data_IF_585159998655
#
_entry.id   IF_585159998655
#
_cell.length_a   1.000
_cell.length_b   1.000
_cell.length_c   1.000
_cell.angle_alpha   90.00
_cell.angle_beta   90.00
_cell.angle_gamma   90.00
#
_symmetry.space_group_name_H-M   'P 1'
#
loop_
_entity.id
_entity.type
_entity.pdbx_description
1 polymer ?
#
# COMPACT_ATOMS: atom_id res chain seq x y z
N UNK A 1 -23.05 3.19 73.09
CA UNK A 1 -21.96 3.37 71.90
C UNK A 1 -22.17 3.73 70.66
N UNK A 2 -21.61 4.97 70.55
CA UNK A 2 -21.64 5.89 69.15
C UNK A 2 -20.46 5.56 68.33
N UNK A 3 -20.75 5.55 67.03
CA UNK A 3 -19.95 6.26 66.10
C UNK A 3 -20.69 6.64 64.57
N UNK A 4 -21.10 8.06 64.26
CA UNK A 4 -22.00 7.78 62.80
C UNK A 4 -20.16 8.51 62.18
N UNK A 5 -20.14 7.94 60.85
CA UNK A 5 -18.81 8.33 60.03
C UNK A 5 -19.31 9.67 59.17
N UNK A 6 -18.93 10.99 59.43
CA UNK A 6 -19.38 11.96 58.72
C UNK A 6 -18.02 11.55 57.49
N UNK A 7 -18.31 12.14 56.21
CA UNK A 7 -17.31 12.40 55.20
C UNK A 7 -17.20 13.95 55.10
N UNK A 8 -16.14 14.28 55.35
CA UNK A 8 -16.12 15.89 54.98
C UNK A 8 -15.71 16.27 53.90
N UNK A 9 -16.37 17.26 53.25
CA UNK A 9 -15.91 17.70 51.97
C UNK A 9 -14.88 18.27 51.83
N UNK A 10 -13.58 18.53 50.97
CA UNK A 10 -12.62 19.48 50.97
C UNK A 10 -12.84 20.21 49.81
N UNK A 11 -13.26 21.53 49.93
CA UNK A 11 -12.95 22.72 48.82
C UNK A 11 -11.71 22.98 48.49
N UNK A 12 -11.35 23.45 47.30
CA UNK A 12 -10.26 24.37 47.42
C UNK A 12 -10.53 25.20 45.96
N UNK A 13 -10.23 26.28 45.93
CA UNK A 13 -10.54 27.36 44.53
C UNK A 13 -9.14 27.83 44.42
N UNK A 14 -8.73 28.41 43.18
CA UNK A 14 -7.54 29.15 42.63
C UNK A 14 -7.02 28.71 41.37
N UNK A 15 -7.46 29.28 40.22
CA UNK A 15 -6.82 30.27 40.35
C UNK A 15 -7.28 31.04 38.84
N UNK A 16 -7.64 32.42 39.30
CA UNK A 16 -7.58 33.36 37.93
C UNK A 16 -6.40 33.61 37.04
N UNK A 17 -6.70 34.70 36.41
CA UNK A 17 -5.27 35.25 35.84
C UNK A 17 -4.86 34.41 34.95
N UNK A 18 -4.62 34.82 33.13
CA UNK A 18 -4.37 36.11 32.75
C UNK A 18 -4.99 36.14 31.78
N UNK A 19 -5.54 36.69 31.09
CA UNK A 19 -5.98 37.69 30.28
C UNK A 19 -4.75 38.42 29.89
N UNK A 20 -4.36 38.40 28.55
CA UNK A 20 -3.59 39.62 27.95
C UNK A 20 -3.14 39.38 26.35
N UNK A 21 -3.87 39.97 25.47
CA UNK A 21 -3.85 40.61 24.60
C UNK A 21 -3.77 39.87 23.21
N UNK A 22 -4.82 40.22 22.40
CA UNK A 22 -5.42 40.30 21.24
C UNK A 22 -4.63 40.92 20.63
N UNK A 23 -3.02 40.30 20.24
CA UNK A 23 -1.97 41.48 19.26
C UNK A 23 -2.05 41.06 18.17
N UNK A 24 -3.32 42.07 17.47
CA UNK A 24 -3.60 41.88 16.08
C UNK A 24 -2.23 41.81 15.12
N UNK A 25 -0.96 40.88 15.02
CA UNK A 25 -0.63 40.97 13.98
C UNK A 25 -0.92 41.09 12.63
N UNK A 26 -1.32 41.61 12.06
CA UNK A 26 -0.91 42.23 10.23
C UNK A 26 -0.66 41.19 9.95
N UNK A 27 -1.04 40.28 9.01
CA UNK A 27 -1.10 39.50 7.30
C UNK A 27 -0.32 40.23 6.99
N UNK A 28 0.91 40.65 6.73
CA UNK A 28 1.49 40.87 5.26
C UNK A 28 0.95 39.81 4.52
N UNK A 29 0.40 40.62 3.12
CA UNK A 29 0.22 39.52 2.34
C UNK A 29 2.24 38.75 2.00
N UNK A 30 1.95 37.94 1.96
CA UNK A 30 3.24 37.40 1.25
C UNK A 30 2.90 36.96 -0.03
N UNK A 31 3.57 38.15 -0.99
CA UNK A 31 3.46 37.61 -2.09
C UNK A 31 4.35 36.63 -2.76
N UNK A 32 4.01 35.68 -2.53
CA UNK A 32 4.68 34.16 -3.04
C UNK A 32 4.39 34.33 -4.73
N UNK A 33 4.68 35.11 -5.22
CA UNK A 33 4.51 35.48 -6.87
C UNK A 33 5.97 34.91 -7.29
N UNK A 34 6.92 34.17 -7.00
CA UNK A 34 8.09 33.69 -7.57
C UNK A 34 8.41 32.09 -7.53
N UNK A 35 7.76 31.52 -7.60
CA UNK A 35 8.29 29.98 -7.84
C UNK A 35 7.19 28.98 -8.60
N UNK A 36 6.84 29.64 -9.76
CA UNK A 36 6.19 28.54 -10.99
C UNK A 36 6.86 29.53 -11.98
N UNK A 37 8.08 29.82 -12.44
CA UNK A 37 8.65 29.94 -13.79
C UNK A 37 10.19 30.06 -13.84
N UNK A 38 10.24 28.37 -14.09
CA UNK A 38 11.61 27.70 -14.14
C UNK A 38 11.42 26.47 -14.52
N UNK A 39 10.52 25.91 -15.50
CA UNK A 39 9.93 25.03 -16.59
C UNK A 39 9.75 24.86 -17.64
N UNK A 40 9.32 26.29 -18.25
CA UNK A 40 8.86 26.46 -19.52
C UNK A 40 9.98 28.02 -20.30
N UNK A 41 11.00 27.65 -19.90
CA UNK A 41 11.94 28.60 -20.68
C UNK A 41 13.46 27.76 -21.14
N UNK A 42 12.99 26.39 -21.54
CA UNK A 42 14.14 25.50 -22.24
C UNK A 42 13.61 25.20 -23.75
N UNK A 43 12.49 25.82 -24.14
CA UNK A 43 12.18 25.96 -25.75
C UNK A 43 12.09 27.46 -26.43
N UNK A 44 13.27 28.13 -26.02
CA UNK A 44 13.13 29.56 -26.95
C UNK A 44 14.52 30.41 -26.60
N UNK A 45 15.54 29.41 -27.31
CA UNK A 45 16.92 30.21 -28.02
C UNK A 45 17.70 29.15 -29.07
N UNK A 46 16.83 29.02 -30.03
CA UNK A 46 17.38 27.82 -31.37
C UNK A 46 16.62 28.72 -32.45
N UNK A 47 17.30 29.91 -32.63
CA UNK A 47 17.43 30.53 -33.86
C UNK A 47 17.56 29.72 -35.23
N UNK A 48 16.71 28.93 -35.81
CA UNK A 48 17.43 28.02 -37.11
C UNK A 48 16.81 28.17 -38.22
N UNK A 49 17.12 28.94 -39.38
CA UNK A 49 16.20 29.34 -40.55
C UNK A 49 15.34 28.34 -41.10
N UNK A 50 14.64 28.62 -42.22
CA UNK A 50 13.60 28.00 -42.50
C UNK A 50 13.38 26.89 -43.55
N UNK A 51 15.30 26.64 -43.86
CA UNK A 51 15.59 26.00 -44.77
C UNK A 51 16.32 24.07 -44.13
N UNK A 52 16.12 24.47 -42.56
CA UNK A 52 16.56 22.70 -42.52
C UNK A 52 15.64 21.51 -42.40
N UNK A 53 13.86 22.39 -42.62
CA UNK A 53 12.91 21.30 -42.27
C UNK A 53 12.50 20.15 -43.38
N UNK A 54 12.88 20.76 -44.72
CA UNK A 54 13.11 20.05 -45.97
C UNK A 54 13.98 18.65 -46.23
N UNK A 55 14.74 18.52 -45.32
CA UNK A 55 16.43 17.21 -44.92
C UNK A 55 15.77 16.57 -44.08
N UNK A 56 14.76 16.71 -42.97
CA UNK A 56 14.42 15.53 -42.40
C UNK A 56 13.19 14.71 -42.32
N UNK A 57 12.77 14.81 -43.54
CA UNK A 57 11.77 14.08 -44.15
C UNK A 57 12.12 13.24 -45.17
N UNK A 58 13.23 13.05 -45.14
CA UNK A 58 13.89 11.82 -46.31
C UNK A 58 14.70 10.49 -45.18
N UNK A 59 14.62 10.59 -44.02
CA UNK A 59 15.16 9.47 -42.95
C UNK A 59 13.50 8.75 -42.31
N UNK A 60 12.54 8.99 -43.17
CA UNK A 60 11.88 7.90 -42.22
C UNK A 60 11.61 6.47 -43.76
N UNK A 61 12.52 6.30 -44.28
CA UNK A 61 12.82 5.17 -45.52
C UNK A 61 13.37 4.33 -44.63
N UNK A 62 12.80 3.82 -43.35
CA UNK A 62 13.15 2.38 -42.88
C UNK A 62 11.90 2.29 -41.72
N UNK A 63 10.76 2.48 -42.11
CA UNK A 63 9.53 1.73 -41.14
C UNK A 63 9.60 0.32 -42.36
N UNK A 64 10.03 -0.44 -41.62
CA UNK A 64 9.84 -1.95 -41.68
C UNK A 64 8.42 -2.79 -41.97
N UNK A 65 8.73 -3.19 -43.43
CA UNK A 65 8.28 -4.43 -44.02
C UNK A 65 8.20 -5.46 -43.14
N UNK A 66 7.31 -5.47 -42.27
CA UNK A 66 6.47 -6.87 -41.63
C UNK A 66 5.37 -6.59 -42.06
N UNK A 67 4.46 -7.69 -43.33
CA UNK A 67 3.18 -7.90 -43.32
C UNK A 67 3.00 -8.91 -41.97
N UNK A 68 2.95 -8.07 -40.65
CA UNK A 68 1.58 -9.15 -39.86
C UNK A 68 0.67 -9.28 -40.47
N UNK A 69 0.36 -10.79 -40.80
CA UNK A 69 -1.05 -10.88 -40.87
C UNK A 69 -2.29 -10.41 -39.96
N UNK A 70 -3.08 -9.82 -40.71
CA UNK A 70 -4.47 -9.44 -40.14
C UNK A 70 -5.22 -10.77 -39.15
N UNK A 71 -4.66 -11.06 -37.97
CA UNK A 71 -5.18 -11.97 -37.30
C UNK A 71 -5.37 -11.33 -35.82
N UNK A 72 -6.42 -10.63 -35.52
CA UNK A 72 -6.60 -9.76 -34.31
C UNK A 72 -6.61 -10.91 -32.91
N UNK A 73 -7.47 -12.49 -33.31
CA UNK A 73 -7.28 -13.51 -32.04
C UNK A 73 -5.49 -13.55 -31.73
N UNK A 74 -4.39 -13.61 -32.79
CA UNK A 74 -3.21 -13.67 -32.15
C UNK A 74 -2.72 -12.94 -31.34
N UNK A 75 -3.29 -11.62 -31.49
CA UNK A 75 -2.39 -10.14 -31.50
C UNK A 75 -3.07 -10.28 -29.31
N UNK A 76 -4.68 -10.32 -29.54
CA UNK A 76 -5.01 -10.53 -28.70
C UNK A 76 -4.81 -11.57 -27.17
N UNK A 77 -4.75 -12.95 -28.02
CA UNK A 77 -3.58 -13.78 -27.40
C UNK A 77 -2.76 -13.82 -26.72
N UNK A 78 -2.08 -13.12 -27.56
CA UNK A 78 -0.32 -12.95 -27.26
C UNK A 78 0.10 -11.47 -26.17
N UNK A 79 -1.37 -10.68 -26.44
CA UNK A 79 -0.66 -9.77 -25.12
C UNK A 79 -1.26 -10.11 -23.98
N UNK A 80 -2.31 -11.05 -24.45
CA UNK A 80 -2.85 -11.36 -22.75
C UNK A 80 -1.88 -12.48 -22.19
N UNK A 81 -1.09 -13.55 -22.89
CA UNK A 81 0.28 -13.76 -22.47
C UNK A 81 1.20 -13.15 -21.81
N UNK A 82 1.47 -11.84 -22.53
CA UNK A 82 2.46 -11.23 -21.83
C UNK A 82 2.12 -10.22 -20.58
N UNK A 83 0.96 -10.34 -20.47
CA UNK A 83 0.42 -9.77 -19.30
C UNK A 83 0.45 -10.07 -18.32
N UNK A 84 0.18 -11.61 -18.47
CA UNK A 84 -0.01 -12.48 -17.41
C UNK A 84 1.51 -12.95 -16.82
N UNK A 85 2.54 -13.09 -17.93
CA UNK A 85 4.28 -13.15 -17.58
C UNK A 85 4.49 -11.94 -16.47
N UNK A 86 3.99 -10.86 -17.33
CA UNK A 86 4.52 -9.59 -16.65
C UNK A 86 3.91 -9.30 -15.53
N UNK A 87 2.25 -9.73 -15.35
CA UNK A 87 2.06 -9.30 -14.05
C UNK A 87 2.46 -10.42 -12.81
N UNK A 88 2.81 -11.84 -13.02
CA UNK A 88 3.42 -12.61 -12.10
C UNK A 88 4.85 -12.70 -11.61
N UNK A 89 5.93 -12.05 -12.76
CA UNK A 89 7.07 -11.49 -12.68
C UNK A 89 7.10 -10.18 -11.52
N UNK A 90 6.08 -9.24 -11.70
CA UNK A 90 6.40 -8.00 -11.10
C UNK A 90 5.13 -8.09 -9.54
N UNK A 91 4.28 -8.76 -9.42
CA UNK A 91 3.46 -8.77 -7.96
C UNK A 91 3.90 -10.31 -7.72
N UNK A 92 3.86 -10.89 -8.06
CA UNK A 92 4.36 -12.23 -7.31
C UNK A 92 5.11 -12.71 -6.19
N UNK A 93 6.81 -11.88 -6.71
CA UNK A 93 7.84 -11.68 -5.52
C UNK A 93 7.36 -10.95 -4.19
N UNK A 94 6.21 -9.87 -4.72
CA UNK A 94 6.24 -8.90 -3.41
C UNK A 94 5.13 -9.55 -2.57
N UNK A 95 4.21 -10.67 -3.31
CA UNK A 95 3.50 -10.90 -2.39
C UNK A 95 4.39 -12.15 -1.49
N UNK A 96 5.03 -13.21 -2.53
CA UNK A 96 5.94 -14.08 -1.96
C UNK A 96 7.15 -13.20 -0.49
N UNK A 97 7.27 -12.74 -0.46
CA UNK A 97 8.24 -11.65 0.40
C UNK A 97 7.42 -11.20 1.79
N UNK A 98 5.95 -11.56 1.54
CA UNK A 98 5.27 -11.07 2.77
C UNK A 98 5.53 -12.69 4.01
N UNK A 99 5.66 -13.60 3.11
CA UNK A 99 5.75 -14.74 4.16
C UNK A 99 6.37 -14.98 4.97
N UNK A 100 7.76 -14.47 5.09
CA UNK A 100 8.81 -14.71 6.58
C UNK A 100 8.11 -13.56 7.25
N UNK A 101 7.75 -12.03 7.20
CA UNK A 101 6.63 -11.53 8.00
C UNK A 101 5.57 -12.17 8.55
N UNK A 102 4.88 -12.85 8.03
CA UNK A 102 3.31 -13.80 8.08
C UNK A 102 3.80 -14.42 9.35
N UNK A 103 5.16 -15.62 8.75
CA UNK A 103 5.96 -16.20 10.27
C UNK A 103 6.35 -15.40 11.29
N UNK A 104 7.00 -14.32 11.25
CA UNK A 104 6.90 -13.22 12.39
C UNK A 104 6.04 -12.83 13.39
N UNK A 105 5.18 -12.86 12.58
CA UNK A 105 3.72 -12.30 13.55
C UNK A 105 3.78 -12.91 14.99
N UNK A 106 3.65 -14.18 14.91
CA UNK A 106 3.40 -15.32 15.62
C UNK A 106 4.67 -14.66 17.04
N UNK A 107 5.55 -15.13 16.99
CA UNK A 107 6.91 -14.59 17.76
C UNK A 107 6.46 -13.38 18.14
N UNK A 108 6.15 -12.17 17.28
CA UNK A 108 5.69 -10.69 17.51
C UNK A 108 4.67 -11.08 18.75
N UNK A 109 3.81 -11.55 18.53
CA UNK A 109 2.05 -11.60 19.37
C UNK A 109 2.83 -12.34 20.98
N UNK A 110 3.28 -13.82 20.56
CA UNK A 110 4.03 -14.21 22.12
C UNK A 110 4.47 -13.27 22.86
N UNK A 111 5.51 -12.96 22.22
CA UNK A 111 6.58 -11.92 23.23
C UNK A 111 5.72 -10.29 23.57
N UNK A 112 4.84 -10.41 22.83
CA UNK A 112 4.08 -8.95 23.47
C UNK A 112 4.72 -7.85 22.84
N UNK A 113 5.18 -7.43 21.40
CA UNK A 113 5.35 -6.66 20.90
C UNK A 113 4.98 -6.19 20.27
N UNK A 114 3.66 -5.62 20.46
CA UNK A 114 2.43 -5.30 19.61
C UNK A 114 2.59 -3.92 18.54
N UNK A 115 3.79 -3.16 18.90
CA UNK A 115 4.12 -2.19 17.70
C UNK A 115 4.55 -2.55 16.87
N UNK A 116 5.60 -3.89 16.56
CA UNK A 116 5.48 -4.56 15.42
C UNK A 116 4.99 -4.92 14.82
N UNK A 117 3.64 -5.88 15.34
CA UNK A 117 2.60 -6.29 15.10
C UNK A 117 1.57 -5.26 14.26
N UNK A 118 1.59 -4.10 15.01
CA UNK A 118 0.70 -3.03 14.15
C UNK A 118 1.51 -2.73 13.00
N UNK A 119 2.41 -2.69 13.11
CA UNK A 119 3.87 -1.91 11.70
C UNK A 119 3.52 -3.13 10.72
N UNK A 120 3.31 -4.10 10.66
CA UNK A 120 3.10 -5.27 9.72
C UNK A 120 1.34 -4.66 8.87
N UNK A 121 0.71 -4.83 10.28
CA UNK A 121 -0.46 -5.64 9.82
C UNK A 121 -1.80 -4.37 9.91
N UNK A 122 -1.72 -2.97 10.67
CA UNK A 122 -2.52 -1.68 10.66
C UNK A 122 -2.40 -1.26 9.19
N UNK A 123 -3.93 -0.87 8.92
CA UNK A 123 -4.03 0.08 7.65
C UNK A 123 -2.99 1.50 8.08
N UNK A 124 -3.43 2.15 9.15
CA UNK A 124 -2.96 3.00 9.98
C UNK A 124 -2.36 2.88 11.30
N UNK A 125 -0.95 3.09 11.49
CA UNK A 125 -0.51 3.34 12.81
C UNK A 125 0.37 4.33 13.12
N UNK A 126 0.56 4.47 14.59
CA UNK A 126 1.50 6.01 14.48
C UNK A 126 2.99 5.40 14.86
N UNK A 127 4.03 5.73 14.19
CA UNK A 127 5.37 5.63 14.04
C UNK A 127 6.15 5.76 15.12
N UNK A 128 7.19 5.30 15.93
CA UNK A 128 7.92 5.92 17.22
C UNK A 128 7.98 7.63 16.68
N UNK A 129 8.00 8.67 15.61
CA UNK A 129 8.08 9.68 15.76
C UNK A 129 6.84 10.40 15.48
N UNK A 130 5.74 9.53 16.03
CA UNK A 130 3.97 10.22 16.05
C UNK A 130 3.12 10.70 14.64
N UNK A 131 3.99 9.85 13.86
CA UNK A 131 3.22 10.37 12.52
C UNK A 131 2.27 9.13 12.42
N UNK A 132 1.65 9.15 11.44
CA UNK A 132 0.82 8.26 10.76
C UNK A 132 1.44 7.61 9.70
N UNK A 133 1.65 6.21 9.60
CA UNK A 133 2.19 5.13 8.35
C UNK A 133 1.09 4.10 8.37
N UNK A 134 1.41 3.61 7.12
CA UNK A 134 0.13 2.44 6.58
C UNK A 134 1.24 1.70 6.53
N UNK A 135 0.87 0.59 7.44
CA UNK A 135 0.93 -0.84 7.41
C UNK A 135 1.92 -1.68 6.37
N UNK A 136 3.06 -2.78 6.42
CA UNK A 136 3.42 -3.23 5.37
C UNK A 136 2.97 -4.32 4.83
N UNK A 137 1.74 -4.54 4.85
CA UNK A 137 0.78 -5.49 4.05
C UNK A 137 -0.42 -4.40 3.13
N UNK A 138 -0.41 -3.59 3.97
CA UNK A 138 -1.74 -2.64 3.10
C UNK A 138 -0.65 -2.04 2.00
N UNK A 139 0.53 -1.84 2.20
CA UNK A 139 1.39 -1.29 0.70
C UNK A 139 1.12 -2.34 -0.16
N UNK A 140 1.00 -3.36 0.26
CA UNK A 140 1.24 -4.58 -0.83
C UNK A 140 -0.24 -5.38 -1.22
N UNK A 141 -1.23 -3.89 -0.94
CA UNK A 141 -2.48 -4.30 -1.50
C UNK A 141 -2.69 -4.81 -2.80
N UNK A 142 -2.32 -3.76 -3.44
CA UNK A 142 -2.63 -3.50 -4.68
C UNK A 142 -1.79 -4.65 -5.78
N UNK A 143 -0.46 -4.87 -5.09
CA UNK A 143 -0.04 -6.09 -5.64
C UNK A 143 -0.66 -7.81 -5.81
N UNK A 144 -1.69 -7.59 -4.76
CA UNK A 144 -2.75 -8.80 -5.11
C UNK A 144 -3.70 -8.50 -6.28
N UNK A 145 -4.07 -7.45 -6.12
CA UNK A 145 -5.11 -6.84 -7.17
C UNK A 145 -4.58 -7.30 -8.81
N UNK A 146 -3.02 -6.77 -8.56
CA UNK A 146 -2.79 -6.20 -10.15
C UNK A 146 -2.25 -7.88 -10.46
N UNK A 147 -1.76 -8.27 -9.72
CA UNK A 147 -1.69 -10.13 -9.94
C UNK A 147 -2.69 -11.04 -9.95
N UNK A 148 -3.92 -10.48 -9.82
CA UNK A 148 -5.25 -11.71 -9.98
C UNK A 148 -5.88 -10.94 -10.85
N UNK A 149 -6.16 -9.86 -11.51
CA UNK A 149 -6.55 -9.34 -12.33
C UNK A 149 -5.86 -9.72 -13.73
N UNK A 150 -4.34 -9.50 -13.52
CA UNK A 150 -3.41 -9.97 -14.85
C UNK A 150 -3.03 -10.99 -14.88
N UNK A 151 -3.21 -12.08 -14.28
CA UNK A 151 -2.32 -13.35 -14.37
C UNK A 151 -4.28 -14.24 -14.81
N UNK A 152 -5.25 -14.06 -14.24
CA UNK A 152 -6.45 -14.80 -13.98
C UNK A 152 -7.65 -13.93 -14.43
N UNK A 153 -7.39 -12.89 -15.51
CA UNK A 153 -8.24 -12.05 -16.63
C UNK A 153 -9.30 -12.69 -17.01
N UNK A 154 -8.88 -13.68 -17.52
CA UNK A 154 -10.14 -14.62 -18.40
C UNK A 154 -10.30 -16.10 -17.66
N UNK A 155 -10.04 -16.02 -16.33
CA UNK A 155 -10.29 -17.06 -15.73
C UNK A 155 -11.41 -16.11 -14.51
N UNK A 156 -12.65 -16.51 -14.55
CA UNK A 156 -13.45 -15.46 -13.60
C UNK A 156 -13.22 -16.41 -12.36
N UNK A 157 -13.51 -17.78 -12.26
CA UNK A 157 -13.38 -18.30 -10.91
C UNK A 157 -12.65 -18.49 -9.98
N UNK A 158 -11.49 -18.55 -10.72
CA UNK A 158 -10.26 -18.40 -9.79
C UNK A 158 -9.65 -16.61 -9.33
N UNK A 159 -10.45 -15.96 -10.10
CA UNK A 159 -10.35 -14.48 -9.73
C UNK A 159 -10.96 -14.30 -8.73
N UNK A 160 -12.33 -14.71 -8.59
CA UNK A 160 -13.33 -14.61 -7.83
C UNK A 160 -12.62 -15.27 -6.43
N UNK A 161 -12.49 -16.57 -6.56
CA UNK A 161 -11.54 -16.98 -5.10
C UNK A 161 -10.27 -16.14 -4.81
N UNK A 162 -9.27 -15.66 -5.28
CA UNK A 162 -8.16 -15.10 -5.00
C UNK A 162 -8.95 -13.71 -4.88
N UNK A 163 -9.81 -12.84 -5.28
CA UNK A 163 -10.46 -11.59 -4.87
C UNK A 163 -11.31 -12.08 -3.05
N UNK A 164 -11.52 -13.13 -3.02
CA UNK A 164 -12.07 -13.46 -2.00
C UNK A 164 -11.17 -13.76 -0.97
N UNK A 165 -9.96 -14.70 -1.08
CA UNK A 165 -8.60 -15.02 -0.35
C UNK A 165 -8.32 -13.33 -0.15
N UNK A 166 -7.90 -12.83 -0.81
CA UNK A 166 -7.50 -11.55 -0.31
C UNK A 166 -8.31 -10.00 0.44
N UNK A 167 -9.48 -10.40 0.46
CA UNK A 167 -10.19 -9.48 1.84
C UNK A 167 -10.75 -10.28 2.68
N UNK A 168 -10.34 -12.00 2.73
CA UNK A 168 -10.42 -12.67 3.80
C UNK A 168 -9.02 -12.04 4.94
N UNK A 169 -7.57 -12.32 4.08
CA UNK A 169 -6.58 -11.78 4.69
C UNK A 169 -6.63 -10.19 5.35
N UNK A 170 -7.29 -9.64 4.53
CA UNK A 170 -7.20 -7.83 5.03
C UNK A 170 -8.28 -7.58 6.18
N UNK A 171 -9.07 -8.74 6.27
CA UNK A 171 -10.20 -8.91 6.79
C UNK A 171 -8.98 -8.87 8.27
N UNK A 172 -8.58 -10.32 8.53
CA UNK A 172 -7.63 -10.56 9.12
C UNK A 172 -6.74 -9.54 9.96
N UNK A 173 -6.32 -9.00 9.40
CA UNK A 173 -5.41 -8.33 9.61
C UNK A 173 -5.36 -6.68 10.12
N UNK A 174 -6.64 -6.64 9.82
CA UNK A 174 -7.72 -5.31 10.52
C UNK A 174 -7.82 -5.78 11.78
N UNK A 175 -8.70 -7.37 11.95
CA UNK A 175 -8.83 -8.27 13.20
C UNK A 175 -7.94 -7.98 13.68
N UNK A 176 -6.65 -8.48 13.23
CA UNK A 176 -5.44 -8.12 14.12
C UNK A 176 -4.60 -7.15 14.56
N UNK A 177 -4.55 -6.36 14.18
CA UNK A 177 -4.59 -4.93 14.48
C UNK A 177 -5.29 -4.13 15.68
N UNK A 178 -6.54 -4.27 15.35
CA UNK A 178 -7.44 -3.67 16.72
C UNK A 178 -7.20 -4.89 17.99
N UNK A 179 -6.81 -6.28 18.00
CA UNK A 179 -6.14 -7.08 19.00
C UNK A 179 -5.25 -6.76 19.97
N UNK A 180 -4.22 -6.33 18.78
CA UNK A 180 -2.97 -5.82 19.26
C UNK A 180 -3.12 -4.23 20.09
N UNK A 181 -4.04 -3.25 19.25
CA UNK A 181 -4.28 -1.88 20.01
C UNK A 181 -4.75 -2.06 21.50
N UNK A 182 -5.17 -3.45 21.31
CA UNK A 182 -6.14 -3.53 23.27
C UNK A 182 -5.48 -4.78 23.52
N UNK A 183 -3.78 -5.18 23.41
CA UNK A 183 -2.97 -6.03 23.87
C UNK A 183 -4.36 -7.28 24.07
N UNK A 184 -5.05 -7.83 23.29
CA UNK A 184 -5.53 -9.01 23.29
C UNK A 184 -4.87 -10.11 23.19
N UNK A 185 -4.29 -10.80 23.47
CA UNK A 185 -3.55 -12.15 23.25
C UNK A 185 -4.26 -13.09 22.33
N UNK A 186 -5.64 -13.35 22.86
CA UNK A 186 -6.59 -15.03 22.00
C UNK A 186 -6.85 -14.11 21.32
N UNK A 187 -7.47 -12.59 21.38
CA UNK A 187 -7.92 -12.80 19.71
C UNK A 187 -7.03 -12.47 18.47
N UNK A 188 -5.83 -11.72 18.96
CA UNK A 188 -4.35 -11.76 18.26
C UNK A 188 -4.16 -12.91 17.67
N UNK A 189 -4.13 -14.18 18.45
CA UNK A 189 -3.77 -15.41 17.61
C UNK A 189 -4.68 -16.44 17.07
N UNK A 190 -6.36 -16.13 17.23
CA UNK A 190 -7.04 -15.93 16.69
C UNK A 190 -7.35 -15.49 14.86
N UNK A 191 -7.10 -14.14 14.89
CA UNK A 191 -6.96 -13.23 13.88
C UNK A 191 -5.35 -13.54 13.12
N UNK A 192 -4.26 -13.91 13.86
CA UNK A 192 -3.29 -14.56 12.76
C UNK A 192 -3.72 -15.68 12.28
N UNK A 193 -3.74 -16.82 13.23
CA UNK A 193 -4.10 -17.91 12.25
C UNK A 193 -4.77 -17.91 10.97
N UNK A 194 -6.01 -16.77 11.07
CA UNK A 194 -7.29 -16.03 10.03
C UNK A 194 -6.22 -16.16 8.88
N UNK A 195 -5.45 -14.89 8.94
CA UNK A 195 -4.54 -14.54 8.19
C UNK A 195 -3.28 -15.09 7.22
N UNK A 196 -2.77 -16.14 8.57
CA UNK A 196 -2.07 -16.70 8.08
C UNK A 196 -2.68 -17.90 6.89
N UNK A 197 -4.23 -18.12 7.27
CA UNK A 197 -4.67 -19.36 6.44
C UNK A 197 -5.02 -18.52 5.11
N UNK A 198 -5.54 -17.31 5.45
CA UNK A 198 -6.00 -16.76 3.95
C UNK A 198 -4.93 -16.54 3.37
N UNK A 199 -3.58 -16.29 3.52
CA UNK A 199 -2.16 -16.01 2.83
C UNK A 199 -1.79 -17.14 2.13
N UNK A 200 -1.82 -18.55 2.68
CA UNK A 200 -1.16 -19.90 2.02
C UNK A 200 -2.73 -20.16 1.04
N UNK A 201 -3.97 -20.01 1.16
CA UNK A 201 -4.82 -20.14 0.19
C UNK A 201 -5.06 -19.50 -0.76
N UNK A 202 -4.39 -18.18 -0.83
CA UNK A 202 -3.66 -17.26 -1.96
C UNK A 202 -3.37 -17.82 -2.80
N UNK A 203 -2.14 -17.93 -1.69
CA UNK A 203 -0.78 -18.71 -3.05
C UNK A 203 -0.80 -19.65 -3.30
N UNK A 204 -2.17 -20.70 -2.98
CA UNK A 204 -2.52 -22.22 -3.36
C UNK A 204 -3.41 -21.39 -4.69
N UNK A 205 -4.02 -21.17 -4.35
CA UNK A 205 -5.34 -20.34 -5.92
C UNK A 205 -4.49 -20.17 -7.02
N UNK A 206 -3.45 -18.70 -6.50
CA UNK A 206 -2.03 -18.40 -7.50
C UNK A 206 -1.36 -19.22 -8.05
N UNK A 207 -1.20 -20.16 -7.43
CA UNK A 207 -0.39 -21.15 -8.20
C UNK A 207 1.14 -20.75 -7.74
N UNK A 208 1.18 -19.70 -6.76
CA UNK A 208 2.86 -19.33 -6.60
C UNK A 208 3.29 -20.24 -5.62
N UNK A 209 4.10 -20.92 -5.86
CA UNK A 209 5.37 -21.53 -5.61
C UNK A 209 6.31 -20.30 -4.61
N UNK A 210 5.92 -20.86 -3.17
CA UNK A 210 7.33 -20.97 -2.30
C UNK A 210 8.77 -20.52 -2.39
N UNK A 211 9.68 -20.34 -2.23
CA UNK A 211 11.12 -20.81 -2.92
C UNK A 211 11.98 -21.75 -2.10
N UNK A 212 10.91 -22.61 -1.78
CA UNK A 212 11.47 -23.93 -1.02
C UNK A 212 10.85 -25.08 -2.17
N UNK A 213 9.97 -24.89 -3.32
CA UNK A 213 9.31 -25.93 -3.90
C UNK A 213 10.14 -25.86 -5.52
N UNK A 214 11.21 -25.66 -5.14
CA UNK A 214 12.07 -26.33 -7.06
C UNK A 214 12.21 -27.70 -6.50
N UNK A 215 11.02 -28.48 -6.97
CA UNK A 215 11.38 -30.21 -8.07
C UNK A 215 12.35 -29.87 -8.77
N UNK A 216 13.24 -30.77 -8.86
CA UNK A 216 14.08 -31.02 -9.66
C UNK A 216 13.68 -32.15 -10.68
#
# INVERSE_FOLDING_TARGET
MSEAFQFSAFPLQNSLLASQSLSSRLLKPRTNKSRRANVLQLVASVSMSRRSIIRLALLTGVFWRFSVLKNPALADGAISFATKITSRRRYGPRILSLEQDINSLDSYIHNHEWNKVEELVSERYLNAQNKPRTGKFWLERNAFQLFGSGVFRDNKDILQRLENEEQQFFTAATRLSRAASKNDLEESERAYTDLKNAYYEFLHEAQLKTEDSVDV
#
